data_IF_774531768198
#
_entry.id   IF_774531768198
#
_cell.length_a   1.000
_cell.length_b   1.000
_cell.length_c   1.000
_cell.angle_alpha   90.00
_cell.angle_beta   90.00
_cell.angle_gamma   90.00
#
_symmetry.space_group_name_H-M   'P 1'
#
loop_
_entity.id
_entity.type
_entity.pdbx_description
1 polymer ?
#
# COMPACT_ATOMS: atom_id res chain seq x y z
N UNK A 1 -10.13 45.91 -9.24
CA UNK A 1 -10.27 45.07 -7.82
C UNK A 1 -11.73 44.31 -8.00
N UNK A 2 -13.17 44.83 -8.36
CA UNK A 2 -14.02 43.86 -8.86
C UNK A 2 -13.56 42.59 -9.03
N UNK A 3 -13.26 42.80 -10.45
CA UNK A 3 -12.72 41.66 -11.59
C UNK A 3 -11.46 40.70 -11.11
N UNK A 4 -10.89 41.12 -10.40
CA UNK A 4 -9.57 40.29 -8.82
C UNK A 4 -10.58 39.55 -8.20
N UNK A 5 -11.83 40.05 -7.88
CA UNK A 5 -12.25 39.76 -6.65
C UNK A 5 -13.36 38.25 -7.44
N UNK A 6 -13.78 38.71 -8.19
CA UNK A 6 -14.37 37.76 -8.68
C UNK A 6 -13.62 36.34 -9.31
N UNK A 7 -12.52 37.06 -10.10
CA UNK A 7 -11.48 35.57 -10.28
C UNK A 7 -11.03 34.88 -9.72
N UNK A 8 -10.54 35.89 -8.09
CA UNK A 8 -10.36 34.92 -6.59
C UNK A 8 -11.38 33.92 -6.52
N UNK A 9 -12.60 34.54 -6.82
CA UNK A 9 -13.94 33.58 -6.49
C UNK A 9 -14.25 32.35 -6.76
N UNK A 10 -14.13 32.77 -8.68
CA UNK A 10 -14.06 32.04 -9.56
C UNK A 10 -13.36 30.48 -9.25
N UNK A 11 -11.70 31.08 -9.06
CA UNK A 11 -10.92 30.21 -8.56
C UNK A 11 -11.37 28.84 -7.30
N UNK A 12 -11.62 29.78 -6.34
CA UNK A 12 -12.03 28.77 -5.26
C UNK A 12 -13.00 27.80 -5.69
N UNK A 13 -13.79 28.25 -6.21
CA UNK A 13 -14.84 27.62 -6.77
C UNK A 13 -14.50 26.41 -7.47
N UNK A 14 -13.18 26.52 -8.27
CA UNK A 14 -13.21 25.46 -9.14
C UNK A 14 -11.93 24.59 -8.09
N UNK A 15 -11.56 25.33 -7.04
CA UNK A 15 -10.70 24.59 -6.36
C UNK A 15 -11.32 23.62 -5.25
N UNK A 16 -12.72 24.00 -5.17
CA UNK A 16 -13.76 23.35 -4.23
C UNK A 16 -14.02 22.15 -4.90
N UNK A 17 -14.63 22.38 -6.38
CA UNK A 17 -15.26 21.29 -6.85
C UNK A 17 -13.96 20.15 -7.58
N UNK A 18 -12.76 20.43 -7.46
CA UNK A 18 -11.53 19.42 -8.30
C UNK A 18 -11.19 18.50 -6.66
N UNK A 19 -11.39 19.42 -5.40
CA UNK A 19 -11.21 18.42 -4.03
C UNK A 19 -12.15 17.46 -3.84
N UNK A 20 -13.90 17.76 -4.05
CA UNK A 20 -14.51 17.03 -4.33
C UNK A 20 -14.53 15.33 -5.26
N UNK A 21 -14.11 16.11 -6.18
CA UNK A 21 -14.14 15.42 -7.30
C UNK A 21 -12.64 14.29 -6.88
N UNK A 22 -12.02 14.82 -6.84
CA UNK A 22 -10.43 13.72 -5.93
C UNK A 22 -10.83 13.25 -4.78
N UNK A 23 -11.69 13.45 -3.87
CA UNK A 23 -12.24 12.92 -2.80
C UNK A 23 -12.96 11.78 -2.67
N UNK A 24 -14.03 12.23 -4.01
CA UNK A 24 -14.92 10.87 -4.50
C UNK A 24 -14.35 9.68 -5.26
N UNK A 25 -12.91 10.31 -5.91
CA UNK A 25 -12.45 9.41 -6.98
C UNK A 25 -11.36 8.33 -5.92
N UNK A 26 -11.07 9.10 -4.57
CA UNK A 26 -10.12 8.43 -3.23
C UNK A 26 -11.00 7.52 -2.61
N UNK A 27 -12.22 7.91 -2.53
CA UNK A 27 -13.30 6.67 -1.47
C UNK A 27 -13.47 5.82 -2.87
N UNK A 28 -14.05 5.91 -3.74
CA UNK A 28 -14.05 4.60 -4.49
C UNK A 28 -12.44 4.15 -4.73
N UNK A 29 -11.67 4.26 -5.04
CA UNK A 29 -10.06 3.62 -5.04
C UNK A 29 -10.04 2.86 -3.42
N UNK A 30 -10.22 3.50 -2.38
CA UNK A 30 -10.00 2.73 -1.34
C UNK A 30 -10.85 1.60 -1.12
N UNK A 31 -12.66 1.81 -1.18
CA UNK A 31 -13.63 0.47 -1.29
C UNK A 31 -13.24 -0.27 -2.18
N UNK A 32 -12.43 -0.05 -3.46
CA UNK A 32 -11.82 -1.45 -4.26
C UNK A 32 -10.76 -2.20 -3.63
N UNK A 33 -9.94 -1.28 -2.93
CA UNK A 33 -9.03 -1.56 -2.07
C UNK A 33 -9.38 -2.77 -1.29
N UNK A 34 -10.27 -1.99 -0.37
CA UNK A 34 -11.18 -3.09 0.35
C UNK A 34 -11.58 -4.03 0.45
N UNK A 35 -12.25 -4.13 -0.68
CA UNK A 35 -12.93 -4.92 -1.30
C UNK A 35 -12.17 -6.23 -1.71
N UNK A 36 -11.29 -5.76 -2.16
CA UNK A 36 -10.00 -7.10 -2.56
C UNK A 36 -9.33 -7.28 -1.36
N UNK A 37 -9.02 -6.90 -0.77
CA UNK A 37 -8.10 -7.39 0.80
C UNK A 37 -9.54 -8.32 1.97
N UNK A 38 -10.55 -8.05 1.89
CA UNK A 38 -11.70 -9.12 2.26
C UNK A 38 -11.85 -10.34 1.27
N UNK A 39 -12.00 -10.06 -0.09
CA UNK A 39 -12.05 -11.47 -0.69
C UNK A 39 -11.01 -12.27 -0.95
N UNK A 40 -9.75 -11.65 -1.22
CA UNK A 40 -9.08 -12.46 -1.80
C UNK A 40 -8.16 -13.38 -1.18
N UNK A 41 -8.23 -13.09 -0.02
CA UNK A 41 -7.34 -14.11 1.15
C UNK A 41 -8.14 -15.57 1.23
N UNK A 42 -9.87 -15.58 0.66
CA UNK A 42 -10.40 -16.53 0.85
C UNK A 42 -10.41 -17.60 -0.49
N UNK A 43 -10.04 -16.70 -2.06
CA UNK A 43 -10.15 -17.24 -2.96
C UNK A 43 -8.44 -17.84 -3.03
N UNK A 44 -7.31 -17.18 -2.52
CA UNK A 44 -6.07 -17.26 -2.34
C UNK A 44 -5.58 -18.60 -2.12
N UNK A 45 -5.64 -18.67 -0.66
CA UNK A 45 -5.62 -18.90 0.57
C UNK A 45 -5.62 -20.90 0.30
N UNK A 46 -4.64 -21.36 -0.02
CA UNK A 46 -4.21 -22.71 -0.51
C UNK A 46 -4.40 -23.06 -2.10
N UNK A 47 -4.57 -21.97 -2.58
CA UNK A 47 -4.75 -21.99 -4.39
C UNK A 47 -3.41 -22.12 -4.66
N UNK A 48 -3.67 -23.09 -5.87
CA UNK A 48 -2.28 -22.92 -6.80
C UNK A 48 -1.71 -22.08 -7.55
N UNK A 49 -2.71 -21.36 -7.63
CA UNK A 49 -1.99 -20.32 -8.62
C UNK A 49 -1.60 -18.48 -7.07
N UNK A 50 -1.58 -18.93 -6.39
CA UNK A 50 -1.38 -17.92 -5.37
C UNK A 50 -0.03 -17.66 -5.46
N UNK A 51 1.23 -18.38 -5.28
CA UNK A 51 2.64 -18.26 -5.54
C UNK A 51 2.92 -16.95 -6.25
N UNK A 52 1.72 -17.95 -8.35
CA UNK A 52 1.89 -16.57 -9.29
C UNK A 52 1.64 -15.23 -9.08
N UNK A 53 0.46 -15.10 -8.34
CA UNK A 53 -0.26 -13.97 -8.14
C UNK A 53 0.79 -13.12 -7.02
N UNK A 54 1.16 -13.52 -5.90
CA UNK A 54 2.24 -13.52 -5.19
C UNK A 54 3.62 -12.95 -5.25
N UNK A 55 3.81 -13.35 -6.02
CA UNK A 55 5.03 -13.03 -7.42
C UNK A 55 4.75 -11.64 -8.53
N UNK A 56 3.92 -11.51 -8.55
CA UNK A 56 3.27 -10.37 -9.57
C UNK A 56 3.40 -9.04 -8.15
N UNK A 57 2.47 -9.05 -7.51
CA UNK A 57 2.12 -8.02 -6.26
C UNK A 57 4.08 -8.06 -5.79
N UNK A 58 4.64 -8.58 -5.43
CA UNK A 58 5.65 -8.29 -4.69
C UNK A 58 6.58 -7.63 -5.89
N UNK A 59 6.85 -8.29 -7.13
CA UNK A 59 7.64 -7.03 -8.07
C UNK A 59 7.40 -5.59 -7.78
N UNK A 60 5.67 -5.61 -7.72
CA UNK A 60 5.04 -4.20 -8.07
C UNK A 60 5.62 -3.59 -6.42
N UNK A 61 5.74 -3.90 -4.93
CA UNK A 61 6.07 -3.37 -3.95
C UNK A 61 7.31 -3.08 -3.89
N UNK A 62 8.44 -4.64 -4.21
CA UNK A 62 10.08 -4.37 -4.19
C UNK A 62 10.29 -3.08 -5.82
N UNK A 63 9.52 -3.10 -6.53
CA UNK A 63 9.85 -1.77 -8.04
C UNK A 63 9.62 -0.27 -6.66
N UNK A 64 8.12 -0.34 -6.23
CA UNK A 64 8.18 1.15 -5.09
C UNK A 64 9.37 1.55 -4.44
N UNK A 65 10.01 0.65 -3.80
CA UNK A 65 11.00 0.53 -3.12
C UNK A 65 12.29 1.13 -3.75
N UNK A 66 12.32 0.74 -4.53
CA UNK A 66 13.51 1.17 -5.53
C UNK A 66 13.65 2.37 -6.63
N UNK A 67 12.43 2.85 -6.80
CA UNK A 67 11.59 4.12 -6.84
C UNK A 67 11.95 5.07 -6.15
N UNK A 68 11.36 4.72 -5.02
CA UNK A 68 11.43 5.56 -3.57
C UNK A 68 12.95 6.04 -3.36
N UNK A 69 13.56 4.96 -2.98
CA UNK A 69 15.42 5.42 -2.74
C UNK A 69 15.59 6.26 -3.78
N UNK A 70 15.45 5.56 -4.96
CA UNK A 70 16.40 6.32 -6.45
C UNK A 70 15.16 7.17 -7.02
N UNK A 71 14.65 8.34 -7.00
CA UNK A 71 13.81 8.59 -7.37
C UNK A 71 14.68 9.64 -9.06
N UNK A 72 15.73 9.44 -8.98
CA UNK A 72 16.68 9.87 -10.21
C UNK A 72 16.50 8.63 -11.58
N UNK A 73 16.12 7.39 -11.23
CA UNK A 73 15.83 6.20 -11.98
C UNK A 73 14.35 6.39 -12.64
N UNK A 74 13.14 6.97 -11.98
CA UNK A 74 11.79 7.22 -12.25
C UNK A 74 12.10 8.11 -13.79
N UNK A 75 12.98 9.10 -13.85
CA UNK A 75 13.18 9.83 -14.87
C UNK A 75 13.79 9.46 -16.11
N UNK A 76 14.35 8.47 -16.06
CA UNK A 76 14.93 7.74 -17.38
C UNK A 76 14.62 6.59 -17.82
N UNK A 77 13.19 6.12 -16.75
CA UNK A 77 12.05 5.00 -16.93
C UNK A 77 10.59 5.44 -18.12
N UNK A 78 10.92 6.24 -18.67
CA UNK A 78 9.86 7.50 -19.31
C UNK A 78 8.98 7.84 -18.59
N UNK A 79 9.26 8.01 -17.24
CA UNK A 79 8.38 9.22 -16.12
C UNK A 79 7.31 7.88 -15.50
N UNK A 80 7.76 6.61 -15.07
CA UNK A 80 7.08 5.95 -14.19
C UNK A 80 7.06 6.59 -12.47
N UNK A 81 6.82 6.69 -12.35
CA UNK A 81 6.02 6.79 -11.02
C UNK A 81 5.81 5.92 -9.72
N UNK A 82 6.69 6.34 -8.78
CA UNK A 82 6.52 4.98 -7.74
C UNK A 82 4.94 5.15 -7.27
N UNK A 83 3.88 6.02 -7.93
CA UNK A 83 3.01 6.13 -6.90
C UNK A 83 2.16 5.11 -7.61
N UNK A 84 2.52 4.79 -8.80
CA UNK A 84 1.22 3.90 -9.87
C UNK A 84 1.45 2.83 -9.04
N UNK A 85 2.55 2.23 -8.35
CA UNK A 85 3.18 0.57 -7.42
C UNK A 85 2.25 0.69 -6.26
N UNK A 86 1.78 1.95 -5.63
CA UNK A 86 1.60 1.69 -3.83
C UNK A 86 -0.03 0.99 -4.14
N UNK A 87 -0.76 0.92 -4.44
CA UNK A 87 -2.19 -0.07 -4.14
C UNK A 87 -1.52 -1.33 -4.58
N UNK A 88 -0.58 -1.96 -5.66
CA UNK A 88 -0.13 -3.38 -5.33
C UNK A 88 0.58 -3.61 -4.31
N UNK A 89 1.30 -2.53 -4.00
CA UNK A 89 2.35 -3.03 -2.95
C UNK A 89 1.74 -3.06 -1.68
N UNK A 90 0.97 -1.94 -1.20
CA UNK A 90 -0.30 -2.23 0.08
C UNK A 90 -1.14 -3.81 -0.07
N UNK A 91 -1.43 -3.77 -1.15
CA UNK A 91 -2.20 -5.58 -1.38
C UNK A 91 -1.45 -6.40 -0.98
N UNK A 92 -0.36 -6.58 -1.79
CA UNK A 92 1.04 -7.26 -1.30
C UNK A 92 1.09 -7.65 0.07
N UNK A 93 1.79 -6.52 1.15
CA UNK A 93 1.88 -6.53 2.21
C UNK A 93 0.74 -6.77 3.22
N UNK A 94 -0.79 -6.36 2.88
CA UNK A 94 -1.97 -6.65 3.55
C UNK A 94 -2.10 -7.94 3.43
N UNK A 95 -2.05 -8.49 2.43
CA UNK A 95 -2.34 -10.01 2.14
C UNK A 95 -1.10 -10.96 2.58
N UNK A 96 -0.03 -10.69 3.22
CA UNK A 96 1.45 -11.52 3.76
C UNK A 96 1.03 -11.10 5.26
N UNK A 97 0.52 -10.26 5.47
CA UNK A 97 0.33 -9.94 7.06
C UNK A 97 -1.05 -10.76 7.40
N UNK A 98 -1.98 -11.27 6.23
CA UNK A 98 -3.10 -12.24 6.43
C UNK A 98 -2.53 -13.93 6.57
N UNK A 99 -1.70 -13.88 6.07
CA UNK A 99 -1.27 -15.14 5.56
C UNK A 99 -1.54 -16.19 4.19
N UNK A 100 -1.42 -15.12 3.32
CA UNK A 100 -2.54 -15.54 2.20
C UNK A 100 -1.08 -16.37 1.18
N UNK A 101 -0.25 -15.36 1.43
CA UNK A 101 1.33 -16.18 0.59
C UNK A 101 2.12 -17.40 1.29
N UNK A 102 1.92 -18.02 0.23
CA UNK A 102 2.68 -19.45 0.30
C UNK A 102 3.95 -19.31 0.60
N UNK A 103 4.50 -19.81 1.73
CA UNK A 103 6.04 -19.73 2.36
C UNK A 103 6.41 -18.13 2.68
N UNK A 104 5.67 -17.56 3.07
CA UNK A 104 5.79 -15.92 3.44
C UNK A 104 5.19 -16.31 5.34
N UNK A 105 6.13 -15.85 6.28
CA UNK A 105 5.16 -15.79 7.81
C UNK A 105 4.64 -14.63 7.90
N UNK A 106 3.38 -14.47 8.22
CA UNK A 106 3.15 -13.27 8.68
C UNK A 106 3.62 -12.60 9.89
N UNK A 107 3.94 -13.64 10.97
CA UNK A 107 4.58 -13.02 11.98
C UNK A 107 5.82 -12.39 11.63
N UNK A 108 6.77 -12.79 10.74
CA UNK A 108 7.96 -12.03 10.01
C UNK A 108 7.48 -10.86 9.60
N UNK A 109 6.75 -10.83 8.78
CA UNK A 109 6.24 -9.50 7.87
C UNK A 109 5.60 -8.71 8.89
N UNK A 110 4.73 -9.03 10.38
CA UNK A 110 4.37 -8.04 10.78
C UNK A 110 5.45 -7.39 11.66
N UNK A 111 6.80 -8.05 12.41
CA UNK A 111 7.88 -7.32 12.45
C UNK A 111 8.59 -6.46 11.44
N UNK A 112 8.98 -7.22 10.20
CA UNK A 112 9.10 -5.75 9.09
C UNK A 112 8.59 -4.65 9.16
N UNK A 113 6.76 -4.93 8.95
CA UNK A 113 5.67 -3.77 8.49
C UNK A 113 6.36 -2.74 10.06
N UNK A 114 6.26 -3.66 11.30
CA UNK A 114 7.12 -2.40 12.30
C UNK A 114 8.12 -1.93 12.30
N UNK A 115 9.16 -2.55 11.99
CA UNK A 115 10.45 -1.89 11.63
C UNK A 115 10.77 -0.86 10.60
N UNK A 116 9.44 -1.05 9.29
CA UNK A 116 9.50 0.01 8.72
C UNK A 116 8.49 1.61 9.10
N UNK A 117 7.74 1.14 10.35
CA UNK A 117 7.39 2.36 10.91
C UNK A 117 8.07 3.24 11.92
N UNK A 118 9.40 2.47 11.82
CA UNK A 118 10.07 3.13 13.37
C UNK A 118 9.86 2.24 14.61
N UNK A 119 8.90 1.41 14.76
CA UNK A 119 8.92 1.32 16.16
C UNK A 119 9.67 0.11 16.59
N UNK A 120 10.40 0.62 18.04
CA UNK A 120 11.37 0.24 18.80
C UNK A 120 11.05 0.07 19.69
N UNK A 121 9.61 -0.84 20.09
CA UNK A 121 8.62 -1.29 21.54
C UNK A 121 9.58 -2.84 21.36
N UNK A 122 9.44 -3.37 22.84
CA UNK A 122 9.85 -4.55 23.19
C UNK A 122 9.79 -5.68 22.13
N UNK A 123 10.51 -6.49 21.65
CA UNK A 123 10.61 -7.83 21.23
C UNK A 123 9.37 -8.61 21.27
N UNK A 124 8.73 -8.67 20.18
CA UNK A 124 7.41 -9.23 20.78
C UNK A 124 7.98 -10.95 20.53
N UNK A 125 9.04 -11.28 20.06
CA UNK A 125 9.35 -12.70 20.25
C UNK A 125 10.22 -12.88 21.97
N UNK A 126 10.14 -12.09 22.43
CA UNK A 126 10.69 -12.16 24.23
C UNK A 126 9.86 -12.73 25.40
N UNK A 127 8.65 -13.60 24.57
CA UNK A 127 6.93 -14.11 25.49
C UNK A 127 7.30 -15.41 25.17
N UNK A 128 8.49 -16.21 24.51
CA UNK A 128 8.18 -18.08 24.57
C UNK A 128 9.38 -18.44 25.34
N UNK A 129 9.45 -18.10 26.34
CA UNK A 129 10.53 -18.21 27.36
C UNK A 129 9.81 -19.14 29.11
N UNK A 130 8.89 -20.16 29.31
CA UNK A 130 9.39 -21.26 30.26
C UNK A 130 8.09 -21.78 29.86
N UNK A 131 7.87 -23.68 29.67
CA UNK A 131 7.98 -24.48 29.77
C UNK A 131 7.74 -24.72 31.54
N UNK A 132 6.75 -24.46 32.11
CA UNK A 132 6.51 -24.82 33.83
C UNK A 132 6.82 -26.27 33.89
N UNK A 133 7.64 -26.51 35.22
CA UNK A 133 7.90 -28.05 35.42
C UNK A 133 6.74 -28.27 35.82
#
# INVERSE_FOLDING_TARGET
MDEIRQEIAALRQEVAQLRQELDAANDWACGIHRALVDVLPFLLRGHPEAAKVGKLLKYSADRYEELQEHPDRADRDAGESWAGYEAQKSLYRQLALLGVWPGVDPHEQALEALARAGWSGPDPTSSRGAPGR
#
